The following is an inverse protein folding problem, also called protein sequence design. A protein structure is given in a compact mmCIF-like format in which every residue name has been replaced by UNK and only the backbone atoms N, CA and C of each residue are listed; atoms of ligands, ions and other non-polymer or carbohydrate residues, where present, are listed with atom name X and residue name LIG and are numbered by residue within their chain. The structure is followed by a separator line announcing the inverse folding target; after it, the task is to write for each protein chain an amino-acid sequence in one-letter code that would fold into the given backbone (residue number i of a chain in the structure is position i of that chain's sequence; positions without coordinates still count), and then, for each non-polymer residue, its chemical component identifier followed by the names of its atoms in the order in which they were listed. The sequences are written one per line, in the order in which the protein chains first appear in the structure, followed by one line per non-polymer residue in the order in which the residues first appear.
data_IF_529248273042
#
_entry.id   IF_529248273042
#
_cell.length_a   1.000
_cell.length_b   1.000
_cell.length_c   1.000
_cell.angle_alpha   90.00
_cell.angle_beta   90.00
_cell.angle_gamma   90.00
#
_symmetry.space_group_name_H-M   'P 1'
#
loop_
_entity.id
_entity.type
_entity.pdbx_description
1 polymer ?
#
# COMPACT_ATOMS: atom_id res chain seq x y z
N UNK A 1 -7.83 27.36 -4.71
CA UNK A 1 -6.76 26.62 -5.25
C UNK A 1 -7.23 25.11 -5.84
N UNK A 2 -6.75 24.72 -6.55
CA UNK A 2 -7.23 23.05 -6.55
C UNK A 2 -6.36 22.20 -5.48
N UNK A 3 -7.19 21.34 -5.03
CA UNK A 3 -7.22 20.37 -3.86
C UNK A 3 -5.62 19.57 -4.52
N UNK A 4 -4.95 19.58 -3.38
CA UNK A 4 -3.66 18.30 -4.49
C UNK A 4 -4.19 16.90 -4.63
N UNK A 5 -4.93 16.21 -3.48
CA UNK A 5 -6.21 15.40 -3.84
C UNK A 5 -6.59 14.89 -5.18
N UNK A 6 -6.96 16.12 -5.68
CA UNK A 6 -8.31 15.60 -7.20
C UNK A 6 -6.90 16.51 -8.72
N UNK A 7 -5.50 16.14 -8.13
CA UNK A 7 -4.85 16.38 -8.96
C UNK A 7 -5.16 15.40 -9.85
N UNK A 8 -4.43 15.33 -11.20
CA UNK A 8 -4.17 14.56 -12.10
C UNK A 8 -2.45 14.36 -11.85
N UNK A 9 -2.41 12.90 -11.29
CA UNK A 9 -0.85 12.22 -10.76
C UNK A 9 -0.40 12.16 -12.28
N UNK A 10 -0.47 11.98 -13.43
CA UNK A 10 0.13 11.74 -14.34
C UNK A 10 0.58 13.32 -15.39
N UNK A 11 -0.46 14.37 -15.11
CA UNK A 11 -0.22 15.72 -15.52
C UNK A 11 0.90 16.49 -14.88
N UNK A 12 0.33 15.70 -13.52
CA UNK A 12 1.69 16.86 -12.07
C UNK A 12 2.94 15.89 -12.68
N UNK A 13 3.01 14.60 -12.59
CA UNK A 13 4.45 14.18 -13.07
C UNK A 13 5.25 14.77 -14.28
N UNK A 14 4.34 14.27 -15.20
CA UNK A 14 4.95 15.13 -16.51
C UNK A 14 5.38 16.61 -16.11
N UNK A 15 4.59 17.85 -15.90
CA UNK A 15 4.45 19.49 -15.37
C UNK A 15 6.09 18.83 -14.37
N UNK A 16 5.84 18.53 -13.21
CA UNK A 16 7.36 18.28 -12.34
C UNK A 16 8.63 17.86 -13.01
N UNK A 17 8.64 16.73 -13.58
CA UNK A 17 9.49 16.23 -14.31
C UNK A 17 10.27 17.10 -15.44
N UNK A 18 9.62 18.17 -15.52
CA UNK A 18 10.03 19.32 -16.92
C UNK A 18 11.13 20.61 -15.78
N UNK A 19 10.77 20.75 -14.66
CA UNK A 19 11.21 21.80 -13.88
C UNK A 19 12.98 21.48 -13.27
N UNK A 20 13.21 22.65 -13.52
CA UNK A 20 14.69 22.27 -12.84
C UNK A 20 15.04 22.60 -11.75
N UNK A 21 15.73 21.62 -11.26
CA UNK A 21 15.90 21.46 -9.52
C UNK A 21 17.24 20.44 -9.16
N UNK A 22 17.52 20.01 -8.04
CA UNK A 22 18.33 19.19 -7.72
C UNK A 22 17.68 18.16 -7.79
N UNK A 23 17.08 17.27 -8.87
CA UNK A 23 16.60 15.59 -8.73
C UNK A 23 17.91 14.68 -8.23
N UNK A 24 17.49 13.75 -7.73
CA UNK A 24 18.12 12.23 -7.39
C UNK A 24 17.00 11.41 -7.43
N UNK A 25 17.70 10.44 -8.85
CA UNK A 25 17.26 9.31 -9.88
C UNK A 25 17.36 7.98 -9.16
N UNK A 26 16.65 7.06 -9.16
CA UNK A 26 17.14 5.69 -8.60
C UNK A 26 16.46 4.96 -10.14
N UNK A 27 17.18 3.92 -11.16
CA UNK A 27 16.98 3.08 -11.70
C UNK A 27 16.70 2.13 -11.43
N UNK A 28 15.36 1.45 -11.06
CA UNK A 28 14.88 -0.08 -10.55
C UNK A 28 14.39 -1.12 -11.40
N UNK A 29 14.28 -2.32 -11.22
CA UNK A 29 13.98 -2.65 -11.59
C UNK A 29 13.17 -3.68 -11.28
N UNK A 30 11.76 -3.45 -11.35
CA UNK A 30 10.45 -3.89 -10.44
C UNK A 30 9.93 -5.82 -11.16
N UNK A 31 9.95 -6.12 -9.99
CA UNK A 31 8.98 -7.65 -10.06
C UNK A 31 7.90 -7.40 -10.18
N UNK A 32 7.33 -6.35 -10.30
CA UNK A 32 5.64 -5.90 -10.14
C UNK A 32 5.17 -5.20 -11.24
N UNK A 33 4.22 -4.93 -11.61
CA UNK A 33 3.48 -4.31 -12.71
C UNK A 33 4.02 -2.73 -12.08
N UNK A 34 4.67 -2.32 -13.42
CA UNK A 34 4.96 -0.99 -13.34
C UNK A 34 4.19 0.31 -14.29
N UNK A 35 3.82 1.51 -13.90
CA UNK A 35 3.01 2.35 -14.91
C UNK A 35 3.76 2.42 -15.91
N UNK A 36 2.61 2.60 -17.22
CA UNK A 36 2.86 3.19 -18.66
C UNK A 36 3.66 4.72 -18.83
N UNK A 37 2.92 5.34 -17.97
CA UNK A 37 2.79 6.94 -18.30
C UNK A 37 3.77 6.96 -16.81
N UNK A 38 4.42 8.26 -16.66
CA UNK A 38 4.95 9.09 -15.88
C UNK A 38 3.85 9.40 -14.57
N UNK A 39 4.10 8.64 -13.24
CA UNK A 39 2.98 9.22 -12.44
C UNK A 39 3.66 9.80 -10.83
N UNK A 40 2.91 10.90 -10.71
CA UNK A 40 3.28 11.30 -9.35
C UNK A 40 2.65 10.68 -8.22
N UNK A 41 3.53 9.97 -7.04
CA UNK A 41 2.95 9.38 -6.05
C UNK A 41 4.07 10.14 -4.27
N UNK A 42 2.71 9.97 -3.67
CA UNK A 42 3.16 10.88 -2.70
C UNK A 42 3.51 9.79 -1.42
N UNK A 43 4.74 10.11 -0.90
CA UNK A 43 4.42 8.84 0.37
C UNK A 43 5.34 9.67 1.72
N UNK A 44 5.13 9.62 2.48
CA UNK A 44 5.86 10.21 3.85
C UNK A 44 5.86 11.34 3.57
N UNK A 45 4.69 12.01 3.44
CA UNK A 45 4.83 14.00 2.83
C UNK A 45 5.49 14.35 1.93
N UNK A 46 6.10 13.47 1.22
CA UNK A 46 7.15 13.75 -0.24
C UNK A 46 6.59 13.14 -1.56
N UNK A 47 6.52 13.78 -2.34
CA UNK A 47 6.62 13.30 -4.04
C UNK A 47 7.36 12.75 -4.51
N UNK A 48 6.85 11.81 -5.30
CA UNK A 48 8.09 10.98 -6.20
C UNK A 48 7.50 10.58 -7.29
N UNK A 49 8.30 11.49 -8.36
CA UNK A 49 8.24 10.37 -10.31
C UNK A 49 8.24 9.51 -10.44
N UNK A 50 7.62 8.49 -10.93
CA UNK A 50 7.53 7.20 -10.86
C UNK A 50 7.97 7.37 -12.33
N UNK A 51 8.75 6.90 -13.37
CA UNK A 51 9.45 6.94 -14.76
C UNK A 51 9.12 5.45 -15.01
N UNK A 52 8.17 5.67 -16.51
CA UNK A 52 7.78 4.09 -16.75
C UNK A 52 8.57 3.38 -17.91
N UNK A 53 8.38 2.19 -17.70
CA UNK A 53 9.39 1.40 -18.65
C UNK A 53 9.00 1.78 -20.17
N UNK A 54 8.81 2.28 -20.99
CA UNK A 54 8.39 2.44 -22.04
C UNK A 54 9.08 1.58 -23.29
N UNK A 55 8.58 1.83 -24.52
CA UNK A 55 9.59 1.11 -25.69
C UNK A 55 10.18 2.25 -26.14
N UNK A 56 10.61 3.21 -26.38
CA UNK A 56 11.75 4.31 -26.42
C UNK A 56 13.23 3.74 -25.94
N UNK A 57 14.08 3.57 -26.75
CA UNK A 57 15.44 2.87 -25.85
C UNK A 57 15.91 3.76 -24.78
N UNK A 58 15.21 4.99 -24.54
CA UNK A 58 15.81 5.75 -23.57
C UNK A 58 15.19 6.30 -22.18
N UNK A 59 13.91 5.37 -21.63
CA UNK A 59 13.57 5.38 -20.96
C UNK A 59 13.28 4.03 -20.00
N UNK A 60 14.35 3.97 -18.90
CA UNK A 60 14.09 2.62 -17.79
C UNK A 60 12.86 3.20 -16.61
N UNK A 61 12.25 1.96 -16.08
CA UNK A 61 12.07 2.03 -14.47
C UNK A 61 12.44 2.89 -13.70
N UNK A 62 12.12 3.71 -13.46
CA UNK A 62 12.64 4.56 -12.26
C UNK A 62 12.01 5.50 -11.50
N UNK A 63 12.60 6.07 -10.33
CA UNK A 63 11.92 6.66 -9.16
C UNK A 63 12.77 8.11 -8.90
N UNK A 64 12.05 9.31 -9.06
CA UNK A 64 12.69 10.13 -8.81
C UNK A 64 12.11 11.27 -8.00
N UNK A 65 12.94 11.75 -7.23
CA UNK A 65 12.53 12.94 -6.04
C UNK A 65 13.45 14.29 -6.34
N UNK A 66 12.87 15.43 -6.14
CA UNK A 66 13.29 16.32 -6.25
C UNK A 66 13.69 16.86 -4.71
N UNK A 67 15.16 16.77 -4.76
CA UNK A 67 15.95 17.53 -3.21
C UNK A 67 15.76 18.78 -2.80
N UNK A 68 15.85 19.59 -3.51
CA UNK A 68 15.74 21.42 -3.57
C UNK A 68 14.36 20.98 -2.36
N UNK A 69 13.23 20.83 -3.00
CA UNK A 69 12.12 20.82 -2.55
C UNK A 69 11.79 20.79 -1.24
N UNK A 70 12.66 19.60 -0.39
CA UNK A 70 12.73 19.28 0.46
C UNK A 70 13.57 19.59 1.54
N UNK A 71 14.97 20.57 1.01
CA UNK A 71 15.86 20.76 2.14
C UNK A 71 17.26 19.33 2.00
N UNK A 72 17.05 18.20 0.90
CA UNK A 72 17.57 17.28 1.11
C UNK A 72 19.06 17.55 0.95
N UNK A 73 19.82 16.51 1.29
CA UNK A 73 21.25 16.66 0.43
C UNK A 73 21.11 15.41 -0.52
N UNK A 74 22.10 14.83 -1.37
CA UNK A 74 22.00 13.85 -2.22
C UNK A 74 21.88 12.72 -1.40
N UNK A 75 22.57 12.03 0.12
CA UNK A 75 22.44 11.34 0.48
C UNK A 75 20.92 10.87 1.06
N UNK A 76 20.40 11.86 1.43
CA UNK A 76 18.89 11.99 2.34
C UNK A 76 17.88 11.59 1.17
N UNK A 77 18.47 12.41 0.05
CA UNK A 77 17.22 11.73 -1.38
C UNK A 77 17.20 10.76 -1.58
N UNK A 78 18.72 10.24 -1.59
CA UNK A 78 18.39 8.22 -1.75
C UNK A 78 17.95 7.69 -0.89
N UNK A 79 18.20 8.09 0.74
CA UNK A 79 17.20 7.08 1.68
C UNK A 79 15.98 7.68 1.84
N UNK A 80 15.37 8.65 0.79
CA UNK A 80 14.28 8.55 1.04
C UNK A 80 13.35 7.52 0.00
N UNK A 81 14.40 7.70 -1.25
CA UNK A 81 13.74 6.61 -2.71
C UNK A 81 13.85 5.10 -1.97
N UNK A 82 15.27 4.76 -1.09
CA UNK A 82 14.61 3.44 -0.86
C UNK A 82 14.11 3.14 0.27
N UNK A 83 13.54 4.50 1.44
CA UNK A 83 12.67 4.04 2.50
C UNK A 83 11.12 4.06 1.09
N UNK A 84 10.64 4.66 0.27
CA UNK A 84 10.04 4.23 -0.77
C UNK A 84 9.98 2.73 -1.27
N UNK A 85 11.05 2.74 -1.86
CA UNK A 85 11.13 1.29 -2.61
C UNK A 85 10.79 0.21 -1.68
N UNK A 86 11.29 0.21 -0.72
CA UNK A 86 11.05 -0.61 0.35
C UNK A 86 9.49 -0.88 0.69
N UNK A 87 8.75 0.19 1.25
CA UNK A 87 7.02 0.39 1.57
C UNK A 87 6.39 -0.19 0.16
N UNK A 88 6.96 -0.01 -0.92
CA UNK A 88 6.59 -0.22 -2.46
C UNK A 88 6.48 -1.67 -2.12
N UNK A 89 7.53 -2.59 -2.00
CA UNK A 89 8.05 -3.53 -1.85
C UNK A 89 7.37 -4.06 -1.07
N UNK A 90 6.64 -3.95 -0.11
CA UNK A 90 5.92 -4.48 1.18
C UNK A 90 4.64 -4.59 0.58
N UNK A 91 4.20 -3.31 -0.15
CA UNK A 91 2.38 -3.46 -0.11
C UNK A 91 2.12 -3.95 -2.04
N UNK A 92 2.89 -4.27 -2.45
CA UNK A 92 2.85 -4.80 -3.67
C UNK A 92 3.25 -6.76 -3.47
N UNK A 93 4.01 -6.66 -2.06
CA UNK A 93 4.30 -8.30 -2.05
C UNK A 93 5.57 -8.91 -2.99
N UNK A 94 6.52 -7.70 -3.75
CA UNK A 94 6.97 -8.26 -4.67
C UNK A 94 8.08 -7.70 -4.74
N UNK A 95 9.82 -8.19 -5.38
CA UNK A 95 10.84 -6.95 -5.31
C UNK A 95 11.07 -6.06 -5.95
N UNK A 96 11.97 -5.31 -5.67
CA UNK A 96 11.92 -4.12 -6.39
C UNK A 96 13.53 -3.47 -6.25
N UNK A 97 14.59 -4.02 -7.04
CA UNK A 97 15.84 -3.54 -6.61
C UNK A 97 15.92 -2.18 -7.45
N UNK A 98 17.60 -2.10 -7.11
CA UNK A 98 17.98 -0.50 -7.16
C UNK A 98 19.11 -0.87 -8.38
N UNK A 99 19.06 -0.16 -9.29
CA UNK A 99 20.34 -0.92 -10.86
C UNK A 99 21.13 0.48 -10.75
N UNK A 100 20.56 1.47 -11.04
CA UNK A 100 21.72 2.86 -10.68
C UNK A 100 21.12 4.08 -10.33
N UNK A 101 22.09 4.62 -9.84
CA UNK A 101 21.65 5.86 -8.86
C UNK A 101 22.05 7.37 -10.15
N UNK A 102 21.30 8.33 -10.39
CA UNK A 102 21.40 9.18 -11.18
C UNK A 102 20.72 10.52 -10.82
N UNK A 103 21.04 11.79 -11.17
CA UNK A 103 20.48 13.01 -10.94
C UNK A 103 20.92 14.20 -11.79
N UNK A 104 20.96 15.48 -11.42
CA UNK A 104 21.16 16.72 -11.25
C UNK A 104 19.65 17.68 -11.89
N UNK A 105 20.42 18.38 -12.83
CA UNK A 105 19.21 19.77 -13.17
C UNK A 105 17.83 19.05 -13.65
N UNK A 106 17.68 18.19 -14.18
CA UNK A 106 16.33 16.93 -14.57
C UNK A 106 16.39 15.95 -14.31
N UNK A 107 15.31 15.26 -14.21
CA UNK A 107 15.08 14.02 -13.41
C UNK A 107 15.60 12.53 -14.53
N UNK A 108 16.65 12.16 -15.04
CA UNK A 108 17.03 11.63 -15.92
C UNK A 108 17.24 10.12 -15.70
N UNK A 109 16.41 8.93 -15.97
CA UNK A 109 16.87 7.28 -15.57
C UNK A 109 18.20 7.47 -16.74
N UNK A 110 18.66 6.40 -15.91
CA UNK A 110 19.56 5.76 -16.74
C UNK A 110 20.42 4.36 -16.28
N UNK A 111 20.43 3.47 -16.96
CA UNK A 111 20.32 1.93 -17.03
C UNK A 111 19.78 1.05 -18.53
N UNK A 112 19.81 -0.11 -18.21
CA UNK A 112 19.32 -1.15 -19.04
C UNK A 112 17.91 -1.37 -18.62
N UNK A 113 16.73 -1.91 -19.82
CA UNK A 113 15.68 -1.83 -19.52
C UNK A 113 15.74 -3.56 -18.98
N UNK A 114 14.55 -3.51 -18.00
CA UNK A 114 14.53 -4.98 -17.36
C UNK A 114 12.75 -4.80 -16.65
N UNK A 115 12.28 -6.19 -17.41
CA UNK A 115 10.56 -5.89 -16.68
C UNK A 115 9.77 -5.94 -17.82
N UNK A 116 8.78 -6.93 -17.88
CA UNK A 116 7.49 -6.67 -18.75
C UNK A 116 6.33 -6.84 -18.26
N UNK A 117 6.06 -6.48 -17.16
CA UNK A 117 4.45 -6.41 -16.48
C UNK A 117 4.42 -4.92 -16.30
N UNK A 118 3.02 -4.24 -16.49
CA UNK A 118 3.19 -2.97 -16.75
C UNK A 118 1.46 -2.74 -16.28
N UNK A 119 1.41 -1.55 -16.22
CA UNK A 119 -0.10 -1.33 -15.68
C UNK A 119 -0.57 -0.02 -16.40
N UNK A 120 -1.79 0.68 -16.06
CA UNK A 120 -2.21 1.97 -16.79
C UNK A 120 -2.16 2.97 -15.79
N UNK A 121 -1.93 2.21 -14.02
CA UNK A 121 -1.71 2.86 -12.84
C UNK A 121 -1.37 2.03 -11.71
N UNK A 122 -0.49 2.57 -11.46
CA UNK A 122 -0.09 1.98 -9.83
C UNK A 122 -0.60 2.42 -8.19
N UNK A 123 -1.71 1.78 -7.93
CA UNK A 123 -2.19 1.88 -6.79
C UNK A 123 -1.32 1.97 -5.54
N UNK A 124 -1.33 2.90 -4.87
CA UNK A 124 -0.19 3.44 -3.47
C UNK A 124 -0.54 3.77 -2.56
N UNK A 125 -2.08 4.04 -2.31
CA UNK A 125 -2.81 4.24 -1.30
C UNK A 125 -2.08 3.60 0.34
N UNK A 126 -2.42 2.20 -0.02
CA UNK A 126 -1.75 1.73 0.99
C UNK A 126 -0.37 0.95 1.40
N UNK A 127 0.37 1.90 1.28
CA UNK A 127 1.98 1.52 1.23
C UNK A 127 2.46 1.96 2.88
N UNK A 128 2.90 1.25 3.53
CA UNK A 128 2.69 1.73 5.03
C UNK A 128 4.17 2.67 5.45
N UNK A 129 3.76 3.04 6.41
CA UNK A 129 4.94 4.26 6.74
C UNK A 129 6.10 3.61 8.15
N UNK A 130 6.79 2.98 8.27
CA UNK A 130 7.75 2.13 9.26
C UNK A 130 7.76 3.83 10.17
N UNK A 131 7.19 3.20 11.98
CA UNK A 131 7.81 4.13 12.81
C UNK A 131 8.56 4.08 13.42
N UNK A 132 9.30 2.66 13.23
CA UNK A 132 10.69 2.12 14.18
C UNK A 132 11.83 2.04 13.33
N UNK A 133 13.17 1.96 13.48
CA UNK A 133 14.68 1.82 13.03
C UNK A 133 14.49 0.27 12.61
N UNK A 134 13.94 -0.89 13.58
CA UNK A 134 14.02 -2.26 13.45
C UNK A 134 13.01 -2.70 12.14
N UNK A 135 11.84 -1.91 12.22
CA UNK A 135 10.18 -1.80 11.28
C UNK A 135 11.15 -1.75 9.76
N UNK A 136 11.92 -0.56 9.61
CA UNK A 136 13.02 -0.17 8.66
C UNK A 136 13.98 -0.67 8.09
N UNK A 137 14.42 -1.49 8.87
CA UNK A 137 15.49 -2.20 8.77
C UNK A 137 14.17 -3.36 8.44
N UNK A 138 13.63 -4.06 8.51
CA UNK A 138 12.78 -5.38 8.44
C UNK A 138 12.35 -5.35 7.30
N UNK A 139 11.76 -4.73 6.71
CA UNK A 139 11.04 -4.17 5.52
C UNK A 139 12.11 -3.64 4.18
N UNK A 140 12.95 -3.22 4.46
CA UNK A 140 14.51 -3.29 3.75
C UNK A 140 15.10 -4.72 3.52
N UNK A 141 15.14 -5.60 4.58
CA UNK A 141 15.58 -6.44 4.17
C UNK A 141 14.82 -7.81 3.61
N UNK A 142 13.53 -7.49 3.87
CA UNK A 142 12.77 -8.33 3.23
C UNK A 142 12.39 -7.88 1.80
N UNK A 143 12.81 -6.49 0.74
CA UNK A 143 12.75 -6.44 -0.03
C UNK A 143 14.09 -7.04 -0.85
N UNK A 144 15.09 -6.83 0.02
CA UNK A 144 16.20 -7.14 -0.41
C UNK A 144 16.86 -8.39 -0.78
N UNK A 145 15.75 -9.69 0.01
CA UNK A 145 15.84 -11.00 -0.12
C UNK A 145 14.92 -11.29 -0.98
N UNK A 146 13.91 -10.90 -1.17
CA UNK A 146 12.87 -11.00 -2.45
C UNK A 146 13.64 -10.71 -4.02
N UNK A 147 14.56 -9.50 -3.82
CA UNK A 147 14.81 -9.40 -5.03
C UNK A 147 15.68 -9.48 -5.54
N UNK A 148 16.32 -10.29 -5.12
CA UNK A 148 18.11 -10.94 -5.49
C UNK A 148 17.60 -12.24 -6.03
N UNK A 149 18.26 -12.54 -7.16
CA UNK A 149 18.22 -14.15 -8.19
C UNK A 149 19.25 -15.12 -7.17
N UNK A 150 20.02 -14.49 -6.32
CA UNK A 150 21.22 -15.29 -5.39
C UNK A 150 20.36 -16.01 -4.26
N UNK A 151 20.11 -17.17 -4.35
CA UNK A 151 19.48 -17.83 -3.18
C UNK A 151 19.97 -17.43 -2.04
N UNK A 152 21.54 -18.08 -1.85
CA UNK A 152 22.19 -17.29 -0.74
C UNK A 152 21.68 -16.22 0.01
N UNK A 153 22.53 -15.30 -0.74
CA UNK A 153 21.94 -13.93 -0.22
C UNK A 153 20.35 -13.24 -0.12
N UNK A 154 19.15 -14.01 -0.86
CA UNK A 154 18.29 -14.03 -0.65
C UNK A 154 17.94 -14.36 0.74
N UNK A 155 17.99 -15.53 0.93
CA UNK A 155 18.07 -16.07 2.13
C UNK A 155 18.29 -15.47 3.48
N UNK A 156 19.85 -15.30 3.57
CA UNK A 156 20.35 -14.60 4.33
C UNK A 156 19.55 -13.04 4.37
N UNK A 157 19.06 -12.42 3.91
CA UNK A 157 18.39 -11.33 3.95
C UNK A 157 17.39 -11.31 4.38
N UNK A 158 16.09 -12.08 3.97
CA UNK A 158 15.18 -12.50 4.71
C UNK A 158 15.18 -13.32 5.99
N UNK A 159 16.01 -14.02 6.39
CA UNK A 159 16.66 -14.04 7.90
C UNK A 159 17.03 -12.98 8.62
N UNK A 160 17.79 -12.07 8.13
CA UNK A 160 18.00 -10.66 8.78
C UNK A 160 16.88 -9.97 9.47
N UNK A 161 15.57 -10.45 8.01
CA UNK A 161 14.26 -9.53 7.81
C UNK A 161 13.77 -9.76 9.66
N UNK A 162 13.83 -11.11 10.14
CA UNK A 162 13.14 -11.75 11.09
C UNK A 162 14.19 -11.38 12.33
N UNK A 163 15.48 -11.09 12.12
CA UNK A 163 16.35 -10.79 13.22
C UNK A 163 16.37 -9.74 13.59
N UNK A 164 15.52 -8.67 12.71
CA UNK A 164 15.63 -7.05 13.24
C UNK A 164 14.21 -6.64 14.22
N UNK A 165 13.48 -7.44 13.98
CA UNK A 165 12.61 -7.59 14.30
C UNK A 165 12.48 -8.39 16.14
N UNK A 166 13.56 -9.66 15.73
CA UNK A 166 13.59 -10.57 16.87
C UNK A 166 15.43 -10.94 17.41
N UNK A 167 15.96 -10.12 17.78
CA UNK A 167 17.11 -9.62 18.02
C UNK A 167 17.88 -10.41 19.06
N UNK A 168 17.23 -11.29 19.58
CA UNK A 168 17.58 -12.26 20.77
C UNK A 168 17.43 -14.07 20.27
N UNK A 169 18.89 -14.20 20.12
CA UNK A 169 18.63 -15.42 19.33
C UNK A 169 17.82 -16.63 19.82
N UNK A 170 17.77 -16.77 20.95
CA UNK A 170 17.06 -18.05 21.16
C UNK A 170 15.68 -17.83 21.25
N UNK A 171 14.95 -16.36 21.95
CA UNK A 171 13.64 -16.20 21.55
C UNK A 171 13.17 -16.52 19.60
N UNK A 172 14.11 -15.85 18.73
CA UNK A 172 13.78 -15.69 17.61
C UNK A 172 13.58 -17.67 17.24
N UNK A 173 14.71 -18.55 17.72
CA UNK A 173 14.31 -19.69 16.78
C UNK A 173 13.35 -20.38 18.13
N UNK A 174 12.62 -19.98 18.99
CA UNK A 174 11.88 -21.00 19.71
C UNK A 174 10.46 -20.51 19.15
N UNK A 175 10.20 -18.89 18.32
CA UNK A 175 9.18 -18.51 17.43
C UNK A 175 9.35 -18.61 16.17
N UNK A 176 10.26 -19.08 15.63
CA UNK A 176 10.25 -20.12 14.33
C UNK A 176 9.86 -21.50 14.71
N UNK A 177 10.24 -22.09 15.43
CA UNK A 177 9.36 -23.01 15.65
C UNK A 177 8.03 -22.98 15.93
N UNK A 178 7.50 -22.19 16.53
CA UNK A 178 6.08 -21.84 16.95
C UNK A 178 5.58 -21.56 15.34
N UNK A 179 5.92 -20.35 14.55
CA UNK A 179 5.19 -19.97 13.77
C UNK A 179 5.66 -20.90 12.02
N UNK A 180 5.89 -21.76 12.26
CA UNK A 180 5.77 -23.26 11.58
C UNK A 180 4.48 -23.63 11.06
N UNK A 181 3.94 -23.87 11.96
CA UNK A 181 2.47 -23.78 12.19
C UNK A 181 1.36 -23.22 11.83
N UNK A 182 1.99 -21.99 11.65
CA UNK A 182 1.22 -20.83 11.35
C UNK A 182 1.69 -20.41 9.52
N UNK A 183 2.05 -20.98 9.30
CA UNK A 183 2.20 -20.14 7.59
C UNK A 183 0.83 -20.59 6.64
N UNK A 184 0.80 -19.59 5.81
CA UNK A 184 -0.33 -19.56 4.66
C UNK A 184 0.20 -19.73 3.20
N UNK A 185 1.49 -19.49 3.06
CA UNK A 185 1.68 -19.59 1.80
C UNK A 185 1.81 -20.94 1.00
N UNK A 186 1.37 -21.18 0.62
CA UNK A 186 1.00 -22.79 -0.29
C UNK A 186 2.67 -23.60 -0.09
N UNK A 187 3.55 -22.22 -1.01
CA UNK A 187 5.15 -23.56 -1.02
C UNK A 187 5.46 -23.03 0.01
N UNK A 188 5.33 -22.77 0.86
CA UNK A 188 5.93 -22.27 2.09
C UNK A 188 5.49 -23.74 3.24
N UNK A 189 4.44 -23.90 2.72
CA UNK A 189 3.52 -25.37 3.68
C UNK A 189 4.29 -26.52 2.85
N UNK A 190 4.18 -26.76 1.56
CA UNK A 190 4.79 -27.59 0.71
C UNK A 190 6.10 -28.05 1.53
N UNK A 191 7.33 -26.66 1.11
CA UNK A 191 9.02 -26.86 1.55
C UNK A 191 9.00 -27.48 3.08
N UNK A 192 8.11 -27.10 4.03
CA UNK A 192 8.19 -27.25 5.30
C UNK A 192 8.03 -29.00 5.67
N UNK A 193 6.70 -29.31 4.81
CA UNK A 193 6.05 -30.77 5.10
C UNK A 193 7.40 -31.93 4.64
N UNK A 194 7.99 -30.99 3.52
CA UNK A 194 9.34 -32.13 2.61
C UNK A 194 9.81 -32.27 3.73
N UNK A 195 10.33 -31.17 4.24
CA UNK A 195 11.76 -31.11 5.07
C UNK A 195 11.19 -32.28 6.82
N UNK A 196 9.86 -32.19 7.10
CA UNK A 196 9.25 -32.96 8.19
C UNK A 196 9.00 -34.52 8.07
N UNK A 197 8.71 -34.73 6.45
CA UNK A 197 8.72 -36.21 5.83
C UNK A 197 10.17 -36.72 6.27
N UNK A 198 11.09 -35.66 6.18
CA UNK A 198 12.56 -36.64 6.00
C UNK A 198 12.87 -36.89 7.56
N UNK A 199 12.17 -36.75 8.50
CA UNK A 199 12.31 -36.72 9.87
C UNK A 199 13.17 -35.57 10.70
N UNK A 200 13.39 -34.15 9.91
CA UNK A 200 14.27 -33.33 10.02
C UNK A 200 13.13 -32.07 11.31
N UNK A 201 14.03 -31.68 12.08
CA UNK A 201 13.47 -30.72 12.01
C UNK A 201 13.77 -29.27 11.69
N UNK A 202 12.72 -28.91 11.64
CA UNK A 202 12.83 -27.52 10.32
C UNK A 202 13.28 -26.45 10.54
N UNK A 203 13.36 -26.07 12.33
CA UNK A 203 13.50 -24.61 12.96
C UNK A 203 15.09 -24.85 12.80
N UNK A 204 15.87 -26.18 13.66
CA UNK A 204 17.18 -26.55 13.45
C UNK A 204 17.74 -26.56 11.98
N UNK A 205 17.02 -26.90 11.20
CA UNK A 205 18.23 -26.87 9.33
C UNK A 205 17.76 -25.96 9.08
N UNK A 206 16.96 -24.84 9.02
CA UNK A 206 17.09 -23.63 8.61
C UNK A 206 18.17 -22.31 9.68
N UNK A 207 18.60 -22.68 10.87
CA UNK A 207 19.32 -22.25 11.79
C UNK A 207 20.87 -22.82 11.03
N UNK A 208 20.94 -24.71 11.04
CA UNK A 208 22.54 -25.03 11.23
C UNK A 208 23.01 -25.22 9.68
N UNK A 209 21.72 -25.82 8.38
CA UNK A 209 21.97 -26.44 7.12
C UNK A 209 21.93 -24.94 6.63
N UNK A 210 21.12 -24.09 6.71
CA UNK A 210 21.01 -22.64 5.82
C UNK A 210 21.52 -21.56 7.02
N UNK A 211 21.32 -21.01 7.25
CA UNK A 211 21.86 -19.99 7.85
C UNK A 211 23.11 -19.99 8.49
N UNK A 212 24.00 -20.64 9.12
CA UNK A 212 24.88 -20.83 9.72
C UNK A 212 25.92 -21.16 8.24
N UNK A 213 25.39 -22.15 7.74
CA UNK A 213 26.41 -22.83 6.61
C UNK A 213 26.73 -21.90 5.46
N UNK A 214 25.71 -21.25 5.32
CA UNK A 214 25.74 -19.66 4.31
C UNK A 214 26.95 -19.10 4.79
N UNK A 215 26.56 -18.54 6.22
CA UNK A 215 27.72 -17.28 7.00
C UNK A 215 28.80 -17.56 7.49
N UNK A 216 29.52 -19.45 7.26
CA UNK A 216 30.42 -19.87 7.85
C UNK A 216 30.65 -20.50 6.97
N UNK A 217 32.18 -20.10 6.06
CA UNK A 217 32.80 -21.07 5.38
C UNK A 217 33.30 -21.87 6.08
N UNK A 218 33.92 -21.63 6.99
CA UNK A 218 35.13 -22.13 8.07
C UNK A 218 34.46 -23.23 9.04
N UNK A 219 33.14 -23.76 8.60
CA UNK A 219 32.41 -25.17 9.91
C UNK A 219 31.96 -25.87 8.80
N UNK A 220 31.52 -26.86 9.18
CA UNK A 220 30.64 -28.00 8.44
C UNK A 220 29.84 -28.09 8.88
N UNK A 221 28.33 -28.10 8.41
CA UNK A 221 28.27 -28.03 7.29
C UNK A 221 28.78 -26.37 6.70
N UNK A 222 29.12 -26.49 5.53
CA UNK A 222 29.43 -25.21 4.79
C UNK A 222 28.54 -25.11 3.31
N UNK A 223 27.90 -23.96 2.56
CA UNK A 223 27.57 -24.15 1.73
C UNK A 223 28.49 -23.44 0.31
N UNK A 224 28.31 -24.51 -0.84
CA UNK A 224 29.08 -23.75 -1.83
C UNK A 224 28.33 -23.51 -2.63
N UNK A 225 28.59 -22.13 -3.18
CA UNK A 225 27.93 -21.82 -4.23
C UNK A 225 28.01 -22.36 -6.25
N UNK A 226 29.11 -23.15 -5.94
CA UNK A 226 29.60 -23.38 -7.01
C UNK A 226 28.81 -25.63 -6.79
N UNK A 227 28.74 -25.42 -6.09
CA UNK A 227 27.62 -27.03 -5.69
C UNK A 227 25.98 -26.82 -6.10
N UNK A 228 25.83 -27.44 -7.01
CA UNK A 228 24.40 -27.16 -7.88
C UNK A 228 23.16 -27.74 -6.79
N UNK A 229 23.41 -28.52 -6.03
CA UNK A 229 22.30 -29.35 -5.10
C UNK A 229 22.19 -27.93 -3.71
N UNK A 230 23.41 -27.75 -2.90
CA UNK A 230 22.82 -26.68 -2.67
C UNK A 230 22.20 -24.93 -2.83
N UNK A 231 22.54 -24.45 -4.38
CA UNK A 231 21.85 -23.47 -5.20
C UNK A 231 20.10 -24.08 -5.29
N UNK A 232 20.05 -25.40 -5.79
CA UNK A 232 18.66 -25.75 -5.62
C UNK A 232 17.98 -26.07 -4.61
N UNK A 233 18.48 -26.55 -3.46
CA UNK A 233 18.24 -26.94 -1.96
C UNK A 233 17.70 -25.15 -1.57
N UNK A 234 18.58 -24.39 -1.31
CA UNK A 234 18.08 -23.19 -0.98
C UNK A 234 17.18 -21.96 -1.46
N UNK A 235 17.00 -22.39 -3.15
CA UNK A 235 16.00 -22.12 -4.01
C UNK A 235 14.63 -22.72 -3.44
N UNK A 236 14.50 -23.99 -2.84
CA UNK A 236 12.95 -24.24 -2.65
C UNK A 236 13.01 -23.63 -0.68
N UNK A 237 14.04 -23.72 -0.31
CA UNK A 237 13.98 -22.83 0.99
C UNK A 237 12.94 -21.36 1.17
N UNK A 238 13.35 -20.59 -0.23
CA UNK A 238 12.70 -19.14 -0.14
C UNK A 238 11.73 -19.11 0.32
N UNK A 239 10.77 -19.94 -0.44
CA UNK A 239 9.16 -19.51 -0.13
C UNK A 239 9.11 -19.63 1.17
N UNK A 240 9.10 -20.60 1.96
CA UNK A 240 9.61 -20.84 3.34
C UNK A 240 9.82 -19.70 4.08
N UNK A 241 11.28 -19.71 4.32
CA UNK A 241 11.60 -18.52 5.07
C UNK A 241 11.08 -16.86 3.97
N UNK A 242 10.81 -16.59 3.33
CA UNK A 242 9.82 -15.56 2.56
C UNK A 242 8.65 -15.49 4.01
N UNK A 243 7.95 -16.56 4.10
CA UNK A 243 6.86 -16.93 4.57
C UNK A 243 6.77 -16.31 6.53
N UNK A 244 7.56 -16.78 6.52
CA UNK A 244 8.13 -16.78 8.03
C UNK A 244 8.94 -15.09 8.11
N UNK A 245 9.25 -14.55 7.38
CA UNK A 245 9.58 -13.13 7.46
C UNK A 245 8.60 -12.17 7.21
N UNK A 246 7.27 -12.60 6.61
CA UNK A 246 5.98 -11.86 6.02
C UNK A 246 5.45 -12.06 7.82
N UNK A 247 5.11 -13.41 8.20
CA UNK A 247 4.63 -13.16 9.49
C UNK A 247 5.46 -12.55 10.53
N UNK A 248 6.84 -12.72 10.58
CA UNK A 248 7.54 -12.04 11.47
C UNK A 248 7.52 -10.41 11.55
N UNK A 249 7.58 -9.77 10.36
CA UNK A 249 6.77 -8.37 10.33
C UNK A 249 5.63 -8.17 10.94
N UNK A 250 4.32 -8.84 10.47
CA UNK A 250 3.27 -8.62 10.48
C UNK A 250 2.95 -8.65 12.43
N UNK A 251 3.21 -9.77 13.18
CA UNK A 251 3.34 -10.08 14.21
C UNK A 251 3.86 -9.15 15.25
N UNK A 252 5.21 -8.58 14.80
CA UNK A 252 6.22 -8.24 15.78
C UNK A 252 6.62 -7.04 15.44
N UNK A 253 5.72 -6.13 14.47
CA UNK A 253 5.69 -4.80 14.16
C UNK A 253 4.31 -4.10 13.97
N UNK A 254 4.29 -2.95 13.74
CA UNK A 254 2.58 -2.17 13.09
C UNK A 254 2.60 -2.67 11.90
N UNK A 255 3.34 -3.25 10.77
CA UNK A 255 3.37 -3.41 9.66
C UNK A 255 2.45 -4.52 9.63
N UNK A 256 1.37 -4.54 8.41
CA UNK A 256 0.28 -5.45 8.20
C UNK A 256 0.91 -5.92 6.82
N UNK A 257 0.45 -7.38 6.20
CA UNK A 257 0.40 -8.11 5.44
C UNK A 257 -0.49 -7.51 4.41
N UNK A 258 -0.27 -7.36 2.92
CA UNK A 258 -0.87 -6.67 2.18
C UNK A 258 -2.55 -8.05 2.31
N UNK A 259 -1.92 -9.00 2.12
CA UNK A 259 -3.58 -9.84 2.09
C UNK A 259 -4.28 -9.41 3.85
N UNK A 260 -4.04 -9.49 4.83
CA UNK A 260 -4.48 -9.09 6.04
C UNK A 260 -5.31 -7.84 6.02
N UNK A 261 -4.75 -6.92 5.19
CA UNK A 261 -5.12 -5.47 5.03
C UNK A 261 -6.28 -5.52 4.75
N UNK A 262 -5.93 -6.19 3.29
CA UNK A 262 -7.28 -6.34 2.37
C UNK A 262 -8.66 -7.26 3.28
N UNK A 263 -7.97 -8.19 3.34
CA UNK A 263 -9.31 -9.15 4.39
C UNK A 263 -9.59 -8.29 5.27
N UNK A 264 -8.97 -7.55 6.37
CA UNK A 264 -9.59 -7.24 7.21
C UNK A 264 -10.04 -5.18 7.44
N UNK A 265 -9.88 -5.08 5.92
CA UNK A 265 -10.66 -3.94 5.48
C UNK A 265 -9.90 -2.47 5.83
N UNK A 266 -9.35 -2.62 6.78
CA UNK A 266 -8.38 -1.28 7.32
C UNK A 266 -7.73 0.00 7.58
N UNK A 267 -8.16 0.14 5.91
CA UNK A 267 -7.97 1.25 5.10
C UNK A 267 -9.15 1.82 5.06
N UNK A 268 -10.41 1.53 5.11
CA UNK A 268 -11.41 2.16 4.94
C UNK A 268 -11.99 3.35 6.13
N UNK A 269 -11.47 2.48 7.13
CA UNK A 269 -12.35 3.61 8.45
C UNK A 269 -10.76 3.99 9.14
N UNK A 270 -9.89 4.25 8.45
CA UNK A 270 -8.40 4.62 9.02
C UNK A 270 -9.43 5.81 9.93
N UNK A 271 -8.75 7.03 9.04
CA UNK A 271 -9.11 8.25 9.58
C UNK A 271 -10.53 8.99 10.35
N UNK A 272 -12.05 7.69 9.76
CA UNK A 272 -12.79 7.97 10.63
C UNK A 272 -12.71 7.60 12.15
N UNK A 273 -11.68 6.68 12.57
CA UNK A 273 -11.15 5.97 13.65
C UNK A 273 -10.58 7.26 14.34
N UNK A 274 -10.09 7.87 13.49
CA UNK A 274 -9.06 8.84 14.26
C UNK A 274 -10.15 10.32 14.79
N UNK A 275 -10.90 10.22 14.16
CA UNK A 275 -12.00 11.32 14.70
C UNK A 275 -12.60 10.77 15.69
N UNK A 276 -13.27 9.50 16.28
CA UNK A 276 -13.88 9.16 17.39
C UNK A 276 -13.12 8.70 18.35
N UNK A 277 -13.98 8.80 19.51
CA UNK A 277 -13.11 8.40 21.02
C UNK A 277 -13.18 6.33 20.61
N UNK A 278 -12.56 5.86 21.08
CA UNK A 278 -12.44 4.29 21.56
C UNK A 278 -13.46 4.04 22.14
N UNK A 279 -13.79 4.79 22.95
CA UNK A 279 -15.60 4.26 23.82
C UNK A 279 -16.70 4.05 22.65
N UNK A 280 -16.95 5.16 21.74
CA UNK A 280 -18.12 5.26 21.01
C UNK A 280 -17.76 4.35 19.86
N UNK A 281 -16.47 4.08 19.44
CA UNK A 281 -16.03 3.33 18.51
C UNK A 281 -16.81 1.75 18.89
N UNK A 282 -16.58 1.31 20.20
CA UNK A 282 -16.68 -0.09 20.86
C UNK A 282 -18.28 0.22 21.25
N UNK A 283 -18.88 1.43 21.68
CA UNK A 283 -20.25 1.49 21.48
C UNK A 283 -20.76 1.03 20.35
N UNK A 284 -20.73 1.85 19.14
CA UNK A 284 -21.17 1.77 17.83
C UNK A 284 -20.79 0.29 17.27
N UNK A 285 -19.32 -0.50 17.67
CA UNK A 285 -19.80 -1.66 17.38
C UNK A 285 -20.39 -2.87 17.64
N UNK A 286 -20.76 -3.04 19.28
CA UNK A 286 -21.81 -3.38 19.86
C UNK A 286 -23.38 -2.92 19.77
N UNK A 287 -23.50 -2.01 18.89
CA UNK A 287 -24.74 -1.34 18.39
C UNK A 287 -26.18 -0.64 20.13
N UNK A 288 -24.87 -0.61 20.91
CA UNK A 288 -25.27 0.04 22.08
C UNK A 288 -25.96 1.72 21.81
N UNK A 289 -26.86 2.35 22.12
CA UNK A 289 -27.09 3.55 22.07
C UNK A 289 -25.52 4.43 22.75
N UNK A 290 -25.88 5.44 21.83
CA UNK A 290 -24.78 7.15 21.81
C UNK A 290 -25.91 7.43 23.14
N UNK A 291 -24.97 7.86 23.91
CA UNK A 291 -25.31 9.05 25.03
C UNK A 291 -25.85 10.43 24.86
N UNK A 292 -26.86 10.49 25.41
CA UNK A 292 -27.46 11.91 24.70
C UNK A 292 -26.41 13.09 24.68
N UNK A 293 -26.51 14.02 24.20
CA UNK A 293 -25.15 15.11 24.44
C UNK A 293 -23.64 14.87 24.05
N UNK A 294 -23.44 13.54 23.64
CA UNK A 294 -22.27 13.33 23.06
C UNK A 294 -22.21 14.22 21.93
N UNK A 295 -21.17 14.80 22.55
CA UNK A 295 -20.50 15.67 21.09
C UNK A 295 -19.25 15.13 20.36
N UNK A 296 -19.58 14.81 18.87
CA UNK A 296 -18.14 14.38 18.32
C UNK A 296 -17.63 15.74 17.55
N UNK A 297 -16.27 16.12 17.30
CA UNK A 297 -15.80 16.95 16.72
C UNK A 297 -15.37 16.16 15.35
N UNK A 298 -16.27 16.83 14.39
CA UNK A 298 -16.06 15.89 13.08
C UNK A 298 -15.72 17.73 12.37
N UNK A 299 -14.88 17.48 10.86
CA UNK A 299 -14.97 18.45 9.94
C UNK A 299 -16.24 18.92 9.83
N UNK A 300 -16.77 20.28 9.13
CA UNK A 300 -17.33 21.10 8.97
C UNK A 300 -18.36 20.95 7.40
N UNK A 301 -16.88 20.74 6.37
CA UNK A 301 -16.85 19.98 5.15
C UNK A 301 -16.00 19.26 4.62
N UNK A 302 -16.55 18.31 3.93
CA UNK A 302 -16.10 17.54 2.97
C UNK A 302 -15.97 17.54 1.84
N UNK A 303 -14.68 16.40 1.26
CA UNK A 303 -14.94 16.63 -0.21
C UNK A 303 -14.77 14.63 -0.51
N UNK A 304 -16.32 14.83 -1.53
CA UNK A 304 -16.29 13.25 -1.91
C UNK A 304 -15.99 13.08 -2.95
N UNK A 305 -14.85 11.78 -3.37
CA UNK A 305 -14.49 11.83 -4.63
C UNK A 305 -14.42 10.32 -4.77
N UNK A 306 -15.02 10.12 -6.56
CA UNK A 306 -15.28 8.82 -7.35
C UNK A 306 -13.88 8.84 -8.01
N UNK A 307 -12.77 7.65 -7.78
CA UNK A 307 -11.58 7.36 -7.70
C UNK A 307 -11.82 6.36 -8.88
N UNK A 308 -11.12 6.70 -9.61
CA UNK A 308 -10.63 5.01 -10.71
C UNK A 308 -9.16 5.78 -11.55
N UNK A 309 -8.02 4.83 -11.00
CA UNK A 309 -6.47 5.75 -11.20
C UNK A 309 -6.67 6.87 -10.97
N UNK A 310 -6.52 7.56 -12.54
CA UNK A 310 -6.07 9.15 -12.70
C UNK A 310 -7.65 9.64 -12.77
N UNK A 311 -8.57 9.12 -12.91
CA UNK A 311 -9.95 9.45 -13.39
C UNK A 311 -10.80 9.68 -11.45
N UNK A 312 -11.38 11.37 -11.80
CA UNK A 312 -11.45 11.89 -10.51
C UNK A 312 -12.27 12.18 -11.17
N UNK A 313 -13.95 12.16 -10.28
CA UNK A 313 -14.78 13.10 -9.88
C UNK A 313 -15.42 13.62 -8.57
N UNK A 314 -15.60 14.89 -7.91
CA UNK A 314 -16.05 15.04 -7.02
C UNK A 314 -17.17 15.98 -6.43
N UNK A 315 -17.80 16.02 -5.52
CA UNK A 315 -18.56 16.74 -4.46
C UNK A 315 -17.84 17.71 -3.73
N UNK A 316 -17.64 18.94 -3.63
CA UNK A 316 -16.73 19.61 -2.80
C UNK A 316 -18.10 20.50 -1.79
N UNK A 317 -17.67 21.12 -0.56
CA UNK A 317 -17.95 21.85 0.29
C UNK A 317 -19.91 20.93 0.50
N UNK A 318 -19.23 19.60 0.92
CA UNK A 318 -20.32 18.13 1.49
C UNK A 318 -20.36 18.57 3.09
N UNK A 319 -21.40 18.86 3.37
CA UNK A 319 -22.04 19.16 4.48
C UNK A 319 -22.26 17.62 5.43
N UNK A 320 -21.62 17.32 6.71
CA UNK A 320 -22.35 15.84 7.44
C UNK A 320 -23.91 15.97 7.81
N UNK A 321 -24.52 15.06 7.69
CA UNK A 321 -25.75 14.65 8.77
C UNK A 321 -25.51 13.23 9.24
N UNK A 322 -25.19 13.18 9.80
CA UNK A 322 -26.19 11.97 11.16
C UNK A 322 -27.49 11.51 11.02
N UNK A 323 -27.07 10.75 10.02
CA UNK A 323 -28.69 10.32 9.86
C UNK A 323 -29.38 8.91 10.79
N UNK A 324 -28.65 8.92 11.56
CA UNK A 324 -29.05 7.46 12.48
C UNK A 324 -27.99 6.44 12.83
N UNK A 325 -28.90 5.52 13.64
CA UNK A 325 -27.38 4.27 13.88
C UNK A 325 -27.91 3.29 13.48
N UNK A 326 -27.13 2.38 12.84
CA UNK A 326 -27.78 1.01 12.34
C UNK A 326 -26.75 0.02 13.16
N UNK A 327 -27.00 -1.08 13.15
CA UNK A 327 -26.33 -2.43 13.56
C UNK A 327 -24.60 -2.03 13.38
N UNK A 328 -24.21 -2.32 14.55
CA UNK A 328 -22.42 -2.05 14.31
C UNK A 328 -21.98 -1.20 13.53
N UNK A 329 -22.44 0.22 13.31
CA UNK A 329 -22.26 1.29 12.42
C UNK A 329 -23.44 2.65 12.75
N UNK A 330 -23.19 3.55 11.90
CA UNK A 330 -24.05 4.85 11.70
C UNK A 330 -24.36 5.64 10.27
N UNK A 331 -25.08 5.54 9.96
CA UNK A 331 -25.27 6.18 8.37
C UNK A 331 -25.04 7.68 8.77
N UNK A 332 -24.13 7.74 7.37
CA UNK A 332 -23.23 9.66 7.45
C UNK A 332 -23.11 9.54 5.86
N UNK A 333 -24.45 10.81 5.94
CA UNK A 333 -25.05 11.40 4.43
C UNK A 333 -24.36 12.71 4.70
N UNK A 334 -23.52 12.78 3.38
CA UNK A 334 -23.13 14.27 2.61
C UNK A 334 -23.47 14.87 1.63
N UNK A 335 -24.26 16.09 2.18
CA UNK A 335 -25.56 16.78 1.62
C UNK A 335 -25.03 18.15 0.96
N UNK A 336 -24.85 18.21 -0.11
CA UNK A 336 -24.56 19.87 -0.32
C UNK A 336 -24.98 20.48 -0.07
N UNK A 337 -24.57 22.10 0.18
CA UNK A 337 -25.04 23.26 -0.12
C UNK A 337 -26.63 23.59 -0.49
N UNK A 338 -26.84 23.93 -1.43
CA UNK A 338 -28.24 23.59 -1.88
C UNK A 338 -29.10 22.59 -1.91
N UNK A 339 -28.53 21.34 -0.65
CA UNK A 339 -29.64 20.38 -0.76
C UNK A 339 -29.59 19.26 -1.83
N UNK A 340 -29.02 20.14 -2.86
CA UNK A 340 -29.51 19.58 -4.30
C UNK A 340 -28.95 17.88 -4.48
N UNK A 341 -28.05 17.52 -3.87
CA UNK A 341 -26.98 16.14 -4.14
C UNK A 341 -27.18 15.83 -2.36
N UNK A 342 -27.55 14.32 -2.23
CA UNK A 342 -27.25 13.62 -0.91
C UNK A 342 -26.59 12.30 -1.36
N UNK A 343 -24.96 12.56 -0.63
CA UNK A 343 -24.60 10.74 -0.99
C UNK A 343 -24.56 10.16 0.59
N UNK A 344 -24.82 8.96 0.30
CA UNK A 344 -25.38 8.47 1.76
C UNK A 344 -24.47 6.93 1.95
N UNK A 345 -23.20 7.06 2.64
CA UNK A 345 -22.60 5.80 3.23
C UNK A 345 -22.99 5.56 4.60
N UNK A 346 -22.34 4.03 5.28
CA UNK A 346 -22.94 3.69 6.12
C UNK A 346 -21.33 3.38 7.03
N UNK A 347 -20.29 4.12 8.13
CA UNK A 347 -19.33 3.71 8.28
C UNK A 347 -19.73 2.19 9.51
N UNK A 348 -19.43 1.63 8.70
CA UNK A 348 -20.03 -0.07 9.43
C UNK A 348 -18.38 -0.45 10.70
N UNK A 349 -18.43 -0.16 11.77
CA UNK A 349 -17.36 -0.04 12.60
C UNK A 349 -17.11 -1.49 13.17
N UNK A 350 -18.34 -2.41 13.21
CA UNK A 350 -18.34 -3.69 13.31
C UNK A 350 -17.44 -4.50 12.37
N UNK A 351 -18.08 -3.76 10.66
CA UNK A 351 -16.98 -4.89 9.78
C UNK A 351 -15.71 -4.05 9.42
N UNK A 352 -15.53 -3.28 10.06
CA UNK A 352 -14.40 -1.97 9.18
C UNK A 352 -14.76 -1.78 7.94
N UNK A 353 -15.43 -1.38 7.68
CA UNK A 353 -16.38 -1.01 6.34
C UNK A 353 -16.57 0.48 6.00
N UNK A 354 -16.51 1.06 4.80
CA UNK A 354 -17.41 2.41 4.44
C UNK A 354 -18.26 1.94 3.17
N UNK A 355 -19.69 1.27 3.92
CA UNK A 355 -20.48 1.01 2.87
C UNK A 355 -21.05 2.12 2.27
N UNK A 356 -20.96 1.71 1.29
CA UNK A 356 -21.94 2.51 0.00
C UNK A 356 -22.63 1.89 -1.12
N UNK A 357 -23.62 2.48 -1.46
CA UNK A 357 -24.27 1.68 -2.29
C UNK A 357 -24.08 2.88 -3.80
N UNK A 358 -23.64 1.83 -4.67
CA UNK A 358 -22.88 2.58 -5.95
C UNK A 358 -24.43 3.04 -7.30
N UNK A 359 -25.47 2.37 -6.57
CA UNK A 359 -26.78 2.55 -7.45
C UNK A 359 -27.66 3.33 -6.73
N UNK A 360 -28.02 3.35 -5.38
CA UNK A 360 -28.97 3.93 -4.68
C UNK A 360 -27.99 5.09 -3.66
N UNK A 361 -27.13 4.59 -3.99
CA UNK A 361 -26.32 5.88 -2.32
C UNK A 361 -26.23 7.35 -2.68
N UNK A 362 -26.57 7.29 -3.81
CA UNK A 362 -25.79 9.10 -4.32
C UNK A 362 -27.77 9.45 -5.03
N UNK A 363 -27.85 10.25 -4.48
CA UNK A 363 -29.37 11.06 -4.64
C UNK A 363 -29.29 12.53 -4.96
N UNK A 364 -30.35 13.43 -5.84
CA UNK A 364 -29.78 14.16 -6.55
C UNK A 364 -31.86 14.55 -6.70
N UNK A 365 -31.75 16.22 -6.47
CA UNK A 365 -32.92 16.69 -7.02
C UNK A 365 -33.11 16.82 -8.11
N UNK A 366 -33.96 16.59 -9.61
CA UNK A 366 -34.08 16.80 -10.72
C UNK A 366 -34.64 18.57 -11.09
N UNK A 367 -33.96 18.93 -11.64
CA UNK A 367 -34.41 21.00 -11.90
C UNK A 367 -34.25 21.07 -13.24
N UNK A 368 -34.27 20.77 -14.69
CA UNK A 368 -34.32 20.36 -16.01
C UNK A 368 -34.63 22.06 -16.33
N UNK A 369 -35.18 23.25 -15.51
CA UNK A 369 -35.18 24.16 -16.02
C UNK A 369 -33.58 25.38 -15.46
N UNK A 370 -33.13 24.53 -14.34
CA UNK A 370 -32.14 25.41 -13.93
C UNK A 370 -30.79 25.31 -14.38
N UNK A 371 -29.60 25.71 -14.86
CA UNK A 371 -29.19 25.03 -15.22
C UNK A 371 -27.65 24.39 -14.32
N UNK A 372 -27.76 24.92 -13.04
CA UNK A 372 -27.00 24.60 -11.91
C UNK A 372 -27.40 23.48 -11.64
N UNK A 373 -28.56 23.11 -11.37
CA UNK A 373 -29.06 21.53 -11.18
C UNK A 373 -29.10 20.56 -12.43
N UNK A 374 -29.02 20.76 -13.78
CA UNK A 374 -28.26 20.33 -14.86
C UNK A 374 -26.84 19.68 -14.47
N UNK A 375 -25.75 20.76 -14.20
CA UNK A 375 -24.54 20.54 -13.96
C UNK A 375 -24.48 19.43 -12.84
N UNK A 376 -25.28 19.37 -11.73
CA UNK A 376 -25.43 18.61 -10.67
C UNK A 376 -25.99 16.88 -10.96
N UNK A 377 -26.80 16.92 -11.99
CA UNK A 377 -27.18 15.80 -12.95
C UNK A 377 -26.44 15.49 -13.64
N UNK A 378 -25.00 16.05 -14.38
CA UNK A 378 -24.54 15.40 -15.20
C UNK A 378 -23.05 15.22 -14.12
N UNK A 379 -23.14 15.77 -13.11
CA UNK A 379 -21.91 15.39 -12.07
C UNK A 379 -22.46 13.79 -11.65
N UNK A 380 -23.59 14.03 -11.03
CA UNK A 380 -23.90 12.83 -10.66
C UNK A 380 -23.90 11.75 -11.44
N UNK A 381 -23.85 11.94 -12.75
CA UNK A 381 -24.19 10.72 -13.76
C UNK A 381 -22.47 10.33 -14.03
N UNK A 382 -21.79 11.54 -14.19
CA UNK A 382 -19.90 10.89 -14.41
C UNK A 382 -19.83 10.31 -12.87
N UNK A 383 -20.17 11.06 -11.83
CA UNK A 383 -19.58 10.25 -10.58
C UNK A 383 -19.68 8.57 -10.40
N UNK A 384 -21.52 8.32 -11.02
CA UNK A 384 -21.77 6.62 -10.59
C UNK A 384 -21.52 5.99 -12.16
N UNK A 385 -20.82 6.63 -12.95
CA UNK A 385 -19.78 6.09 -14.03
C UNK A 385 -18.85 5.12 -14.00
N UNK A 386 -17.64 6.50 -13.05
CA UNK A 386 -16.94 5.86 -12.45
C UNK A 386 -16.82 4.91 -11.62
N UNK A 387 -17.62 5.19 -10.39
CA UNK A 387 -17.51 4.22 -9.34
C UNK A 387 -18.40 2.73 -10.14
N UNK A 388 -19.07 2.56 -11.02
CA UNK A 388 -19.39 1.29 -11.40
C UNK A 388 -18.72 1.17 -12.23
N UNK A 389 -17.46 1.91 -12.86
CA UNK A 389 -16.11 1.32 -13.77
C UNK A 389 -15.39 0.74 -13.27
N UNK A 390 -15.58 0.44 -12.12
CA UNK A 390 -14.12 -0.21 -11.03
C UNK A 390 -13.42 0.96 -10.67
N UNK A 391 -14.44 1.67 -9.99
CA UNK A 391 -13.43 3.06 -9.23
C UNK A 391 -14.06 2.96 -7.60
N UNK A 392 -13.83 3.62 -7.10
CA UNK A 392 -13.83 3.81 -5.33
C UNK A 392 -14.51 4.90 -4.82
N UNK A 393 -15.36 5.34 -3.73
CA UNK A 393 -15.51 6.35 -3.12
C UNK A 393 -14.38 6.66 -2.18
N UNK A 394 -14.05 7.83 -2.13
CA UNK A 394 -13.20 8.33 -0.94
C UNK A 394 -14.28 9.98 -0.17
N UNK A 395 -13.66 9.87 0.79
CA UNK A 395 -14.42 10.57 1.87
C UNK A 395 -12.98 11.19 2.17
N UNK A 396 -12.71 12.55 2.21
CA UNK A 396 -11.76 14.15 2.45
C UNK A 396 -12.18 14.77 3.61
N UNK A 397 -11.92 15.04 4.47
CA UNK A 397 -11.62 16.52 5.15
C UNK A 397 -10.70 17.15 4.19
N UNK A 398 -11.91 18.16 4.16
CA UNK A 398 -12.14 19.01 3.15
C UNK A 398 -10.90 20.52 3.30
N UNK A 399 -10.54 20.49 4.56
CA UNK A 399 -10.02 21.75 5.05
C UNK A 399 -8.30 21.18 5.41
N UNK A 400 -7.93 19.95 6.20
CA UNK A 400 -7.32 19.26 6.46
C UNK A 400 -5.93 18.78 5.00
N UNK A 401 -7.14 18.18 3.94
CA UNK A 401 -6.63 17.54 2.92
C UNK A 401 -6.67 16.13 3.60
N UNK A 402 -6.86 15.46 4.32
CA UNK A 402 -7.18 14.31 5.21
C UNK A 402 -7.96 12.97 4.29
N UNK A 403 -7.52 12.05 4.10
CA UNK A 403 -8.73 11.02 3.51
C UNK A 403 -9.58 10.18 4.76
N UNK A 404 -10.28 10.47 4.70
CA UNK A 404 -11.18 9.66 6.32
C UNK A 404 -11.80 8.21 6.26
N UNK A 405 -12.27 8.16 4.91
CA UNK A 405 -11.85 6.80 4.23
C UNK A 405 -12.30 6.62 3.04
N UNK A 406 -12.29 5.18 2.24
CA UNK A 406 -12.36 4.66 1.33
C UNK A 406 -12.81 3.52 1.22
N UNK A 407 -13.77 3.11 0.60
CA UNK A 407 -14.64 1.96 -0.15
C UNK A 407 -13.53 1.08 -0.81
N UNK A 408 -14.17 -0.16 -1.01
CA UNK A 408 -13.65 -1.32 -1.93
C UNK A 408 -13.90 -0.78 -3.36
N UNK A 409 -13.27 -1.09 -3.74
CA UNK A 409 -13.53 -0.77 -5.82
C UNK A 409 -14.34 -1.56 -6.37
N UNK A 410 -15.98 -1.25 -6.58
CA UNK A 410 -16.60 -1.60 -6.85
C UNK A 410 -16.76 -2.58 -8.02
N UNK A 411 -17.13 -3.64 -8.18
CA UNK A 411 -16.85 -4.90 -8.75
C UNK A 411 -18.20 -5.24 -9.44
N UNK A 412 -18.37 -4.52 -10.75
CA UNK A 412 -19.72 -5.07 -11.25
C UNK A 412 -20.37 -6.77 -11.34
N UNK A 413 -21.03 -7.65 -10.71
CA UNK A 413 -21.38 -8.61 -10.98
C UNK A 413 -22.45 -8.60 -12.01
N UNK A 414 -22.50 -9.89 -12.84
CA UNK A 414 -23.74 -9.93 -13.91
C UNK A 414 -24.23 -8.54 -14.64
N UNK A 415 -23.36 -7.98 -14.86
CA UNK A 415 -23.53 -7.07 -16.26
C UNK A 415 -23.20 -7.99 -17.00
N UNK A 416 -24.24 -7.95 -18.35
CA UNK A 416 -24.62 -8.31 -19.38
C UNK A 416 -23.87 -6.70 -20.24
N UNK A 417 -22.69 -7.14 -20.67
CA UNK A 417 -22.40 -6.15 -21.53
C UNK A 417 -22.47 -6.47 -23.25
#
# INVERSE_FOLDING_TARGET
MTKKFLLNPFDEAARQSEERGNWMVATVDPRMSWPTQRQLVSFNEKEFVLFPDSADADQSAAIAIRADRYGLSPEEARREIMRFCSALSWAEGSGLSIIAWGGGNLPRPIGVRRGRIITDFLEVGDMPIPSTDEERAAIAFYREGISLDNPFYGFLSLFKAIGALLPNGKKREAWIADALERLDDHRAIERRDEIRSQGIDVSAYLWDECRNAIAHAERDPYVNPDEVDDHFRLSKDLPLLRNLAELAIEENSSLKRPQTLWREHLYELAGFKELLSEELIDKLKKSEPIPDGTTIEIPDLYTVVARRGAEVYSFDNMRPEIAGQVEGGMVFDLVSEDAAIRIRTVLSFADERLVFDPVHGIGFTPNRQNKTYIRHELNVLRFSRCILSNGHLEIWDQEREIMLGRSETCIPVNCFV
#
